data_IF_219521132784
#
_entry.id   IF_219521132784
#
_cell.length_a   1.000
_cell.length_b   1.000
_cell.length_c   1.000
_cell.angle_alpha   90.00
_cell.angle_beta   90.00
_cell.angle_gamma   90.00
#
_symmetry.space_group_name_H-M   'P 1'
#
loop_
_entity.id
_entity.type
_entity.pdbx_description
1 polymer ?
#
# COMPACT_ATOMS: atom_id res chain seq x y z
N UNK A 1 -91.09 19.56 -10.03
CA UNK A 1 -90.88 18.60 -10.89
C UNK A 1 -89.61 18.63 -11.26
N UNK A 2 -88.80 17.31 -11.35
CA UNK A 2 -88.25 16.88 -12.12
C UNK A 2 -86.41 17.38 -11.67
N UNK A 3 -85.57 16.39 -11.16
CA UNK A 3 -85.40 15.14 -10.93
C UNK A 3 -83.91 15.45 -10.89
N UNK A 4 -83.28 13.92 -10.15
CA UNK A 4 -82.33 12.50 -10.57
C UNK A 4 -80.88 13.11 -10.45
N UNK A 5 -80.00 13.59 -9.52
CA UNK A 5 -79.32 11.63 -9.07
C UNK A 5 -77.85 11.99 -8.06
N UNK A 6 -77.63 11.30 -7.44
CA UNK A 6 -76.25 11.00 -6.98
C UNK A 6 -75.47 9.75 -7.68
N UNK A 7 -74.73 9.35 -7.15
CA UNK A 7 -72.82 10.07 -7.15
C UNK A 7 -72.02 9.39 -7.71
N UNK A 8 -70.72 10.20 -8.08
CA UNK A 8 -69.50 9.37 -8.21
C UNK A 8 -68.26 10.22 -7.51
N UNK A 9 -67.04 9.72 -7.28
CA UNK A 9 -65.95 9.86 -7.00
C UNK A 9 -64.99 9.20 -7.65
N UNK A 10 -64.51 9.90 -8.32
CA UNK A 10 -63.56 8.89 -9.55
C UNK A 10 -62.10 8.91 -8.43
N UNK A 11 -61.80 7.60 -8.40
CA UNK A 11 -60.79 7.32 -8.32
C UNK A 11 -59.90 7.28 -9.09
N UNK A 12 -58.28 7.79 -9.21
CA UNK A 12 -57.49 7.81 -10.48
C UNK A 12 -56.50 6.71 -9.90
N UNK A 13 -56.43 5.60 -10.87
CA UNK A 13 -56.07 4.42 -10.48
C UNK A 13 -53.92 4.88 -10.30
N UNK A 14 -53.43 4.23 -9.43
CA UNK A 14 -52.38 3.43 -9.06
C UNK A 14 -51.17 3.36 -10.58
N UNK A 15 -51.20 4.17 -11.04
CA UNK A 15 -50.07 4.19 -12.33
C UNK A 15 -49.02 5.24 -12.07
N UNK A 16 -48.72 6.13 -10.83
CA UNK A 16 -47.77 7.13 -10.61
C UNK A 16 -46.50 6.21 -9.68
N UNK A 17 -47.19 5.26 -9.13
CA UNK A 17 -46.11 4.37 -8.28
C UNK A 17 -45.14 3.53 -8.73
N UNK A 18 -45.89 3.25 -10.00
CA UNK A 18 -44.93 2.33 -10.91
C UNK A 18 -43.82 2.57 -11.90
N UNK A 19 -44.03 4.11 -12.20
CA UNK A 19 -43.09 4.37 -12.98
C UNK A 19 -41.72 5.04 -12.43
N UNK A 20 -41.80 5.55 -11.24
CA UNK A 20 -41.47 5.79 -10.03
C UNK A 20 -39.96 5.01 -10.01
N UNK A 21 -40.57 3.75 -9.94
CA UNK A 21 -39.25 3.03 -9.47
C UNK A 21 -38.17 2.32 -10.99
N UNK A 22 -39.01 2.09 -12.02
CA UNK A 22 -38.29 2.00 -13.13
C UNK A 22 -36.77 2.82 -13.74
N UNK A 23 -37.29 4.39 -13.47
CA UNK A 23 -36.25 5.04 -13.84
C UNK A 23 -35.31 5.31 -12.35
N UNK A 24 -35.74 5.34 -11.13
CA UNK A 24 -34.77 5.20 -10.26
C UNK A 24 -33.43 4.03 -10.34
N UNK A 25 -34.38 2.38 -10.97
CA UNK A 25 -33.26 1.64 -11.35
C UNK A 25 -32.43 2.23 -12.60
N UNK A 26 -32.75 2.42 -13.28
CA UNK A 26 -31.84 2.90 -14.54
C UNK A 26 -30.78 4.17 -14.31
N UNK A 27 -31.50 4.82 -13.53
CA UNK A 27 -30.81 6.32 -13.45
C UNK A 27 -29.61 5.86 -12.32
N UNK A 28 -29.99 5.13 -11.26
CA UNK A 28 -28.72 4.14 -10.77
C UNK A 28 -28.10 3.43 -10.79
N UNK A 29 -27.90 2.67 -11.93
CA UNK A 29 -26.99 1.56 -12.84
C UNK A 29 -25.93 2.47 -13.72
N UNK A 30 -26.83 3.33 -14.10
CA UNK A 30 -26.37 4.17 -15.07
C UNK A 30 -25.52 5.28 -14.58
N UNK A 31 -25.40 5.25 -12.95
CA UNK A 31 -24.42 6.62 -12.20
C UNK A 31 -23.02 5.34 -11.75
N UNK A 32 -23.73 3.95 -11.63
CA UNK A 32 -22.68 3.39 -11.37
C UNK A 32 -21.62 2.68 -12.50
N UNK A 33 -21.61 2.81 -13.41
CA UNK A 33 -20.57 3.32 -14.81
C UNK A 33 -19.59 4.42 -15.22
N UNK A 34 -20.43 5.40 -13.93
CA UNK A 34 -19.67 6.64 -14.16
C UNK A 34 -18.44 6.77 -12.95
N UNK A 35 -18.71 5.85 -12.46
CA UNK A 35 -17.47 5.51 -11.04
C UNK A 35 -16.52 5.25 -11.73
N UNK A 36 -15.33 6.44 -11.44
CA UNK A 36 -13.52 6.22 -12.07
C UNK A 36 -13.11 5.33 -11.81
N UNK A 37 -13.08 4.47 -12.34
CA UNK A 37 -11.89 3.46 -12.63
C UNK A 37 -10.87 3.81 -12.30
N UNK A 38 -10.25 3.78 -10.97
CA UNK A 38 -8.97 4.88 -10.46
C UNK A 38 -8.20 3.18 -11.02
N UNK A 39 -7.96 2.80 -11.91
CA UNK A 39 -7.12 1.88 -12.29
C UNK A 39 -5.37 2.46 -11.38
N UNK A 40 -5.15 1.74 -9.63
CA UNK A 40 -4.27 2.00 -9.36
C UNK A 40 -3.18 1.25 -10.09
N UNK A 41 -2.09 1.61 -11.02
CA UNK A 41 -1.27 0.87 -11.50
C UNK A 41 -0.99 -0.05 -10.38
N UNK A 42 -0.78 -1.34 -10.76
CA UNK A 42 0.03 -1.93 -9.71
C UNK A 42 1.85 -1.09 -9.41
N UNK A 43 2.07 -0.63 -8.51
CA UNK A 43 3.03 -0.12 -8.36
C UNK A 43 4.33 -1.84 -7.96
N UNK A 44 5.05 -1.79 -8.63
CA UNK A 44 5.86 -3.35 -8.97
C UNK A 44 6.48 -3.05 -7.75
N UNK A 45 6.53 -3.86 -6.63
CA UNK A 45 7.49 -4.26 -5.04
C UNK A 45 8.46 -4.76 -5.66
N UNK A 46 9.73 -3.77 -5.26
CA UNK A 46 11.33 -4.33 -5.15
C UNK A 46 11.47 -5.30 -4.92
N UNK A 47 12.43 -6.07 -6.08
CA UNK A 47 12.92 -7.53 -5.16
C UNK A 47 13.72 -6.89 -4.67
N UNK A 48 13.78 -8.02 -3.33
CA UNK A 48 14.68 -8.33 -2.14
C UNK A 48 15.14 -9.73 -2.18
N UNK A 49 16.73 -9.41 -1.96
CA UNK A 49 17.69 -10.36 -1.76
C UNK A 49 18.34 -10.18 -0.37
N UNK A 50 18.49 -11.69 0.30
CA UNK A 50 19.61 -11.39 1.82
C UNK A 50 21.05 -12.03 0.68
N UNK A 51 21.87 -11.73 1.18
CA UNK A 51 23.09 -12.53 0.96
C UNK A 51 24.04 -12.59 2.82
N UNK A 52 24.23 -14.13 2.81
CA UNK A 52 24.41 -14.23 4.16
C UNK A 52 25.50 -14.16 4.14
N UNK A 53 26.87 -14.47 3.00
CA UNK A 53 28.25 -14.63 3.05
C UNK A 53 28.76 -12.70 3.29
N UNK A 54 28.10 -11.93 2.91
CA UNK A 54 28.31 -10.58 2.86
C UNK A 54 27.60 -9.79 4.09
N UNK A 55 26.61 -10.44 4.55
CA UNK A 55 25.05 -10.35 5.82
C UNK A 55 24.66 -8.85 5.25
N UNK A 56 24.09 -8.92 3.96
CA UNK A 56 23.76 -7.70 3.44
C UNK A 56 21.84 -8.32 2.65
N UNK A 57 21.17 -6.81 2.94
CA UNK A 57 19.83 -7.10 2.49
C UNK A 57 20.16 -5.95 0.84
N UNK A 58 19.53 -6.58 -0.22
CA UNK A 58 19.86 -6.11 -1.31
C UNK A 58 18.22 -5.52 -1.96
N UNK A 59 18.15 -3.92 -1.81
CA UNK A 59 16.57 -4.12 -2.38
C UNK A 59 16.40 -3.11 -3.80
N UNK A 60 15.72 -3.88 -4.75
CA UNK A 60 15.29 -3.04 -6.46
C UNK A 60 16.35 -3.42 -6.83
N UNK A 61 16.80 -3.45 -7.99
CA UNK A 61 17.81 -3.46 -9.44
C UNK A 61 18.91 -2.36 -9.71
N UNK A 62 19.91 -2.74 -10.29
CA UNK A 62 20.78 -1.70 -10.53
C UNK A 62 20.76 -1.30 -11.25
N UNK A 63 21.40 -0.39 -11.74
CA UNK A 63 20.71 0.78 -12.87
C UNK A 63 21.17 0.00 -14.22
N UNK A 64 20.36 0.54 -14.91
CA UNK A 64 20.09 -0.06 -16.44
C UNK A 64 19.23 0.55 -17.58
N UNK A 65 19.11 -0.07 -18.08
CA UNK A 65 17.85 -0.09 -19.59
C UNK A 65 16.56 -0.21 -18.79
N UNK A 66 15.78 0.91 -18.88
CA UNK A 66 14.56 0.34 -18.15
C UNK A 66 14.00 0.83 -16.42
N UNK A 67 15.12 0.75 -15.92
CA UNK A 67 15.14 1.30 -14.68
C UNK A 67 14.73 2.58 -14.08
N UNK A 68 13.61 2.84 -13.82
CA UNK A 68 13.53 4.26 -13.52
C UNK A 68 13.97 3.93 -11.87
N UNK A 69 14.53 5.53 -11.24
CA UNK A 69 15.07 5.48 -9.96
C UNK A 69 14.10 5.81 -9.18
N UNK A 70 14.14 5.04 -7.87
CA UNK A 70 13.36 4.83 -6.79
C UNK A 70 11.49 4.97 -7.37
N UNK A 71 11.44 3.89 -8.31
CA UNK A 71 10.14 4.11 -8.74
C UNK A 71 9.56 2.77 -7.74
N UNK A 72 10.21 2.18 -7.18
CA UNK A 72 9.83 0.76 -6.76
C UNK A 72 9.69 0.79 -4.84
N UNK A 73 8.41 1.32 -4.29
CA UNK A 73 8.48 1.79 -2.78
C UNK A 73 8.07 0.63 -2.25
N UNK A 74 9.03 0.21 -0.91
CA UNK A 74 8.71 -0.74 0.17
C UNK A 74 8.81 -0.23 1.42
N UNK A 75 8.36 -0.68 2.20
CA UNK A 75 7.96 -0.19 3.80
C UNK A 75 8.81 -0.70 4.45
N UNK A 76 9.10 -0.55 5.68
CA UNK A 76 10.15 -1.83 6.46
C UNK A 76 9.36 -3.37 6.97
N UNK A 77 8.10 -3.18 6.78
CA UNK A 77 7.18 -4.13 7.64
C UNK A 77 7.23 -5.03 6.03
N UNK A 78 6.63 -4.40 4.71
CA UNK A 78 6.83 -5.28 3.46
C UNK A 78 7.96 -5.86 3.53
N UNK A 79 9.38 -4.79 3.75
CA UNK A 79 10.81 -5.46 3.22
C UNK A 79 10.99 -6.72 4.42
N UNK A 80 10.48 -6.93 5.87
CA UNK A 80 10.41 -8.09 6.65
C UNK A 80 9.67 -9.16 6.34
N UNK A 81 8.42 -9.30 5.30
CA UNK A 81 7.36 -9.87 5.00
C UNK A 81 8.06 -10.75 4.22
N UNK A 82 8.98 -9.75 2.97
CA UNK A 82 9.47 -9.94 1.99
C UNK A 82 10.50 -10.89 2.00
N UNK A 83 11.15 -10.63 3.34
CA UNK A 83 12.71 -11.54 3.52
C UNK A 83 11.93 -12.63 4.54
N UNK A 84 11.17 -13.00 5.51
CA UNK A 84 10.35 -13.95 6.07
C UNK A 84 9.87 -15.26 4.69
N UNK A 85 8.86 -14.34 3.78
CA UNK A 85 8.99 -15.24 2.66
C UNK A 85 10.21 -15.82 1.73
N UNK A 86 11.30 -15.25 1.82
CA UNK A 86 12.24 -16.04 1.26
C UNK A 86 13.24 -17.21 2.54
N UNK A 87 12.64 -17.05 3.85
CA UNK A 87 12.98 -17.35 4.85
C UNK A 87 14.50 -17.19 6.13
N UNK A 88 15.01 -15.55 5.36
CA UNK A 88 15.64 -14.62 6.02
C UNK A 88 14.50 -14.00 7.41
N UNK A 89 14.39 -14.86 8.22
CA UNK A 89 13.85 -14.47 9.36
C UNK A 89 14.56 -13.70 10.49
N UNK A 90 15.61 -13.82 10.22
CA UNK A 90 16.24 -12.88 11.63
C UNK A 90 17.29 -12.01 11.15
N UNK A 91 17.27 -11.03 9.87
CA UNK A 91 18.09 -10.39 9.51
C UNK A 91 17.40 -8.91 10.16
N UNK A 92 16.33 -8.91 10.19
CA UNK A 92 15.05 -7.59 10.49
C UNK A 92 13.95 -8.42 11.06
N UNK A 93 14.22 -7.93 12.44
CA UNK A 93 12.90 -8.16 13.46
C UNK A 93 12.31 -7.47 14.07
N UNK A 94 10.60 -7.55 14.08
CA UNK A 94 10.35 -6.55 15.13
C UNK A 94 10.44 -7.40 16.22
N UNK A 95 10.62 -6.24 17.27
CA UNK A 95 10.96 -7.10 19.08
C UNK A 95 10.01 -6.47 19.55
N UNK A 96 8.85 -6.01 19.06
CA UNK A 96 7.21 -5.43 19.34
C UNK A 96 6.89 -3.86 19.66
N UNK A 97 5.99 -3.59 20.21
CA UNK A 97 6.00 -1.79 20.14
C UNK A 97 6.39 -0.87 19.52
N UNK A 98 6.59 -1.44 18.33
CA UNK A 98 6.82 -0.54 17.56
C UNK A 98 8.76 -0.23 17.02
N UNK A 99 8.92 -1.04 17.48
CA UNK A 99 10.81 -1.59 17.77
C UNK A 99 11.10 -2.20 16.75
N UNK A 100 12.16 -2.23 15.39
CA UNK A 100 12.38 -2.89 14.97
C UNK A 100 13.83 -3.27 15.26
N UNK A 101 14.83 -4.33 15.00
CA UNK A 101 16.06 -4.63 15.06
C UNK A 101 16.64 -5.20 13.45
N UNK A 102 17.17 -4.11 13.08
CA UNK A 102 18.33 -4.49 11.74
C UNK A 102 19.95 -5.24 12.03
N UNK A 103 20.15 -6.47 11.79
CA UNK A 103 21.24 -7.15 11.92
C UNK A 103 22.14 -7.17 10.81
N UNK A 104 21.77 -6.81 9.40
CA UNK A 104 22.22 -6.69 8.60
C UNK A 104 22.64 -5.54 7.84
N UNK A 105 23.23 -5.46 7.03
CA UNK A 105 23.52 -3.89 6.05
C UNK A 105 22.55 -3.89 4.89
N UNK A 106 22.07 -2.72 4.87
CA UNK A 106 21.06 -2.91 4.05
C UNK A 106 21.32 -1.67 2.80
N UNK A 107 21.42 -2.33 1.41
CA UNK A 107 21.71 -1.91 0.32
C UNK A 107 20.57 -1.25 -1.03
N UNK A 108 19.93 -0.23 -1.01
CA UNK A 108 18.85 0.31 -1.89
C UNK A 108 19.71 0.51 -3.23
N UNK A 109 19.06 -0.35 -4.38
CA UNK A 109 19.78 -0.20 -5.62
C UNK A 109 18.38 1.03 -6.38
N UNK A 110 19.14 1.06 -7.36
CA UNK A 110 18.68 2.65 -8.54
C UNK A 110 17.27 2.46 -8.36
N UNK A 111 16.47 0.91 -8.45
CA UNK A 111 15.22 1.07 -8.84
C UNK A 111 14.18 1.10 -7.62
N UNK A 112 15.02 1.25 -6.26
CA UNK A 112 13.87 1.25 -5.11
C UNK A 112 13.97 2.06 -4.33
N UNK A 113 12.30 2.34 -3.56
CA UNK A 113 12.94 3.34 -2.53
C UNK A 113 12.12 2.52 -1.17
N UNK A 114 13.26 2.65 -0.18
CA UNK A 114 13.01 2.06 1.37
C UNK A 114 12.12 3.30 1.73
N UNK A 115 11.24 3.24 2.62
CA UNK A 115 10.26 3.98 3.16
C UNK A 115 10.33 3.48 4.60
N UNK A 116 11.24 3.89 5.45
CA UNK A 116 10.82 4.06 7.04
C UNK A 116 10.27 5.26 7.83
N UNK A 117 8.84 4.82 8.23
CA UNK A 117 8.11 6.27 8.20
C UNK A 117 6.90 5.64 9.48
N UNK A 118 6.71 6.58 10.39
CA UNK A 118 5.33 5.87 11.80
C UNK A 118 4.45 4.73 11.28
N UNK A 119 4.47 5.33 9.87
CA UNK A 119 2.74 3.99 9.31
C UNK A 119 3.20 2.98 10.18
N UNK A 120 2.13 2.13 10.23
CA UNK A 120 1.91 1.35 11.04
C UNK A 120 2.72 0.48 12.57
N UNK A 121 2.89 1.36 12.97
CA UNK A 121 3.35 1.52 14.75
C UNK A 121 4.76 1.63 14.66
N UNK A 122 5.23 1.79 13.51
CA UNK A 122 6.52 1.88 13.84
C UNK A 122 7.34 3.31 14.37
N UNK A 123 8.17 3.30 15.10
CA UNK A 123 8.80 3.55 16.32
C UNK A 123 10.10 4.15 16.30
N UNK A 124 11.28 3.10 16.26
CA UNK A 124 12.43 2.67 16.45
C UNK A 124 12.90 1.65 15.15
N UNK A 125 14.27 2.13 14.49
CA UNK A 125 14.55 1.24 14.10
C UNK A 125 15.86 1.13 14.52
N UNK A 126 16.09 -0.03 15.05
CA UNK A 126 17.82 -0.19 15.59
C UNK A 126 19.17 -0.88 14.85
N UNK A 127 19.75 -0.60 14.49
CA UNK A 127 20.50 -1.29 13.35
C UNK A 127 21.95 -1.82 14.71
N UNK A 128 21.94 -2.74 14.29
CA UNK A 128 23.00 -3.99 15.26
C UNK A 128 24.23 -3.26 14.78
N UNK A 129 25.20 -3.05 16.06
CA UNK A 129 26.53 -2.56 15.72
C UNK A 129 27.26 -3.43 17.21
N UNK A 130 28.00 -4.30 16.42
CA UNK A 130 28.98 -4.99 17.63
C UNK A 130 30.49 -5.42 17.07
N UNK A 131 31.08 -5.59 18.01
CA UNK A 131 32.44 -5.17 17.45
C UNK A 131 32.33 -6.59 16.24
N UNK A 132 33.09 -6.20 14.76
CA UNK A 132 33.07 -7.38 13.70
C UNK A 132 31.97 -7.19 13.30
N UNK A 133 30.71 -6.63 13.21
CA UNK A 133 29.21 -6.89 12.58
C UNK A 133 29.00 -5.45 12.36
N UNK A 134 28.68 -4.53 11.86
CA UNK A 134 28.05 -3.65 11.47
C UNK A 134 26.64 -3.60 10.45
N UNK A 135 25.49 -3.09 10.98
CA UNK A 135 24.63 -2.80 10.58
C UNK A 135 24.72 -2.02 10.04
N UNK A 136 24.36 -1.42 8.52
CA UNK A 136 24.14 0.43 8.34
C UNK A 136 22.80 0.05 7.07
N UNK A 137 22.67 1.42 6.35
CA UNK A 137 21.79 1.56 5.09
C UNK A 137 22.57 2.56 4.01
N UNK A 138 22.69 1.99 2.96
CA UNK A 138 23.52 2.23 2.22
C UNK A 138 22.51 3.09 0.67
N UNK A 139 22.71 3.66 0.43
CA UNK A 139 21.40 4.47 -0.94
C UNK A 139 22.86 4.40 -1.83
N UNK A 140 22.72 3.50 -2.76
CA UNK A 140 23.34 3.12 -4.47
C UNK A 140 23.26 4.40 -5.05
N UNK A 141 23.26 4.68 -6.19
CA UNK A 141 22.73 6.13 -7.01
C UNK A 141 21.73 5.38 -7.45
N UNK A 142 20.85 6.31 -7.94
CA UNK A 142 19.33 6.63 -8.30
C UNK A 142 18.37 5.92 -7.18
N UNK A 143 19.31 5.47 -6.13
CA UNK A 143 18.24 4.50 -4.92
C UNK A 143 17.61 5.89 -4.12
N UNK A 144 16.59 5.47 -3.48
CA UNK A 144 15.91 6.58 -2.52
C UNK A 144 15.39 5.33 -1.06
N UNK A 145 16.01 6.70 0.18
CA UNK A 145 15.54 6.17 1.28
C UNK A 145 15.10 7.36 1.58
N UNK A 146 13.80 7.04 2.73
CA UNK A 146 12.93 8.39 3.36
C UNK A 146 12.20 7.56 4.68
N UNK A 147 13.21 8.54 5.34
CA UNK A 147 12.85 8.27 7.17
C UNK A 147 11.87 9.56 7.64
N UNK A 148 11.34 9.33 8.09
CA UNK A 148 9.96 9.76 8.75
C UNK A 148 9.68 9.61 10.39
N UNK A 149 9.70 10.95 11.33
CA UNK A 149 8.75 10.79 12.78
C UNK A 149 9.29 9.58 13.23
N UNK A 150 10.39 8.67 13.02
CA UNK A 150 10.84 7.35 13.50
C UNK A 150 12.43 7.87 14.25
N UNK A 151 12.12 6.83 15.67
CA UNK A 151 14.00 7.19 15.88
C UNK A 151 14.57 5.91 15.46
N UNK A 152 16.18 6.46 14.94
CA UNK A 152 17.05 5.39 14.43
C UNK A 152 18.21 5.14 15.52
N UNK A 153 18.71 4.17 15.72
CA UNK A 153 19.48 3.77 16.57
C UNK A 153 20.66 2.73 16.22
N UNK A 154 21.81 2.82 16.92
CA UNK A 154 23.04 2.15 16.40
C UNK A 154 23.33 0.94 17.84
#
# INVERSE_FOLDING_TARGET
MSAIEQPHPTQLPSVVTRAVFVTVVVVGAMALLLLPLNVARAQTAPTVTYNSNINTIFIGSDPGVGVVPGSQTISLQALAAALTASGDTGVLVNQGNGVWLSTARIEIKASARLAITQAEDLKELRLESIIGKLAYIRVQDGGQLSIDGIKVTS
#
